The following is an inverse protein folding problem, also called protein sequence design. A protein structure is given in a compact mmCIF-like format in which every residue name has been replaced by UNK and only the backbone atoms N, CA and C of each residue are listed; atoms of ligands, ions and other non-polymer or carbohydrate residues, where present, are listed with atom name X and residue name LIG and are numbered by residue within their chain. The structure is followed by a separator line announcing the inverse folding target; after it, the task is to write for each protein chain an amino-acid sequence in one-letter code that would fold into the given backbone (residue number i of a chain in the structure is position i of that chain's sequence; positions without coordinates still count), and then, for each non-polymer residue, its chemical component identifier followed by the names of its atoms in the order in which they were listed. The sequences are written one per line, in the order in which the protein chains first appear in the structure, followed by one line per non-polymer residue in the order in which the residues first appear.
data_IF_709244527233
#
_entry.id   IF_709244527233
#
_cell.length_a   1.000
_cell.length_b   1.000
_cell.length_c   1.000
_cell.angle_alpha   90.00
_cell.angle_beta   90.00
_cell.angle_gamma   90.00
#
_symmetry.space_group_name_H-M   'P 1'
#
loop_
_entity.id
_entity.type
_entity.pdbx_description
1 polymer ?
#
# COMPACT_ATOMS: atom_id res chain seq x y z
N UNK A 1 14.39 44.03 4.02
CA UNK A 1 12.87 43.70 3.92
C UNK A 1 12.62 42.45 4.79
N UNK A 2 11.97 42.45 5.64
CA UNK A 2 11.87 41.44 6.33
C UNK A 2 10.94 40.10 6.09
N UNK A 3 11.65 39.13 4.63
CA UNK A 3 10.65 38.11 4.18
C UNK A 3 11.30 37.20 4.50
N UNK A 4 10.50 36.28 5.52
CA UNK A 4 10.76 34.80 5.30
C UNK A 4 10.75 33.87 3.97
N UNK A 5 11.32 33.37 3.87
CA UNK A 5 11.10 32.29 2.74
C UNK A 5 10.88 30.95 3.43
N UNK A 6 9.76 30.22 2.94
CA UNK A 6 9.75 28.80 3.09
C UNK A 6 10.22 27.96 2.01
N UNK A 7 11.15 26.94 2.44
CA UNK A 7 11.97 26.33 1.35
C UNK A 7 10.23 25.93 0.62
N UNK A 8 11.34 25.28 -0.65
CA UNK A 8 10.22 25.18 -1.80
C UNK A 8 10.41 23.45 -1.73
N UNK A 9 9.45 23.02 -2.09
CA UNK A 9 9.25 21.32 -2.17
C UNK A 9 8.78 21.09 -3.25
N UNK A 10 8.98 19.87 -3.65
CA UNK A 10 8.42 19.20 -5.03
C UNK A 10 6.87 18.91 -4.91
N UNK A 11 5.85 19.21 -5.54
CA UNK A 11 4.25 18.41 -5.71
C UNK A 11 4.04 18.13 -6.62
N UNK A 12 2.99 17.47 -7.16
CA UNK A 12 2.50 16.84 -8.43
C UNK A 12 3.37 15.66 -8.54
N UNK A 13 4.46 15.20 -7.74
CA UNK A 13 5.11 14.32 -8.14
C UNK A 13 5.40 12.98 -8.10
N UNK A 14 5.63 12.04 -8.67
CA UNK A 14 5.93 10.48 -8.38
C UNK A 14 6.63 10.61 -6.78
N UNK A 15 6.32 9.56 -5.83
CA UNK A 15 7.04 9.04 -4.36
C UNK A 15 7.92 7.96 -4.90
N UNK A 16 8.72 7.73 -3.94
CA UNK A 16 9.62 6.48 -4.52
C UNK A 16 9.84 5.75 -3.21
N UNK A 17 9.44 4.63 -3.11
CA UNK A 17 8.97 3.77 -2.39
C UNK A 17 10.11 2.61 -1.79
N UNK A 18 10.70 2.49 -1.14
CA UNK A 18 11.69 1.14 -0.29
C UNK A 18 11.46 0.09 -0.56
N UNK A 19 10.45 -0.85 -1.02
CA UNK A 19 10.19 -2.18 -0.58
C UNK A 19 10.90 -2.80 -2.15
N UNK A 20 11.42 -4.01 -2.06
CA UNK A 20 12.31 -4.45 -3.59
C UNK A 20 10.49 -5.03 -4.29
N UNK A 21 9.44 -5.14 -3.98
CA UNK A 21 8.63 -5.19 -4.63
C UNK A 21 7.99 -4.73 -5.56
N UNK A 22 8.10 -3.33 -5.48
CA UNK A 22 8.22 -2.47 -7.05
C UNK A 22 8.64 -2.80 -8.42
N UNK A 23 9.82 -3.29 -8.64
CA UNK A 23 10.29 -4.04 -9.65
C UNK A 23 9.03 -5.19 -9.97
N UNK A 24 8.63 -5.99 -9.12
CA UNK A 24 7.57 -7.08 -10.05
C UNK A 24 6.12 -6.36 -10.48
N UNK A 25 5.70 -4.96 -9.93
CA UNK A 25 4.70 -4.68 -9.97
C UNK A 25 4.80 -3.56 -10.95
N UNK A 26 5.73 -2.99 -11.59
CA UNK A 26 6.01 -2.16 -12.47
C UNK A 26 4.95 -2.29 -13.77
N UNK A 27 4.64 -1.35 -13.71
CA UNK A 27 3.38 -1.59 -15.12
C UNK A 27 1.94 -1.53 -14.50
N UNK A 28 1.64 -1.75 -13.48
CA UNK A 28 0.35 -2.12 -12.72
C UNK A 28 -0.58 -0.56 -12.81
N UNK A 29 -1.79 -0.51 -12.90
CA UNK A 29 -2.64 0.65 -13.33
C UNK A 29 -3.87 0.04 -12.80
N UNK A 30 -4.47 0.05 -11.15
CA UNK A 30 -6.01 0.45 -11.19
C UNK A 30 -6.55 1.42 -10.48
N UNK A 31 -7.93 1.21 -10.25
CA UNK A 31 -8.28 2.20 -8.77
C UNK A 31 -8.42 1.55 -7.64
N UNK A 32 -7.48 2.67 -7.19
CA UNK A 32 -7.04 2.21 -4.92
C UNK A 32 -7.14 3.45 -4.08
N UNK A 33 -7.32 3.19 -3.05
CA UNK A 33 -7.72 4.30 -2.39
C UNK A 33 -6.22 4.31 -1.72
N UNK A 34 -5.15 5.21 -1.07
CA UNK A 34 -3.96 5.83 -0.71
C UNK A 34 -4.14 7.13 0.48
N UNK A 35 -3.73 6.36 1.73
CA UNK A 35 -4.00 6.96 2.50
C UNK A 35 -2.40 7.52 2.90
N UNK A 36 -2.18 8.50 3.43
CA UNK A 36 -0.84 8.84 3.85
C UNK A 36 -0.80 9.23 5.45
N UNK A 37 -0.22 8.70 6.39
CA UNK A 37 0.59 8.97 7.60
C UNK A 37 1.77 9.36 7.99
N UNK A 38 2.06 9.66 8.98
CA UNK A 38 3.12 10.09 9.25
C UNK A 38 3.42 9.13 10.76
N UNK A 39 4.70 8.69 10.89
CA UNK A 39 5.30 8.02 11.88
C UNK A 39 5.43 8.63 12.75
N UNK A 40 5.48 8.65 14.09
CA UNK A 40 5.41 9.62 15.46
C UNK A 40 6.82 9.19 15.47
N UNK A 41 8.12 9.65 15.79
CA UNK A 41 9.52 9.54 15.94
C UNK A 41 9.08 9.02 17.61
N UNK A 42 8.49 8.32 18.28
CA UNK A 42 8.55 7.09 19.28
C UNK A 42 7.76 6.31 19.14
N UNK A 43 7.28 6.21 18.33
CA UNK A 43 7.57 4.28 17.41
C UNK A 43 7.96 3.93 16.72
N UNK A 44 9.12 3.52 17.39
CA UNK A 44 10.38 2.32 16.66
C UNK A 44 9.52 1.24 17.17
N UNK A 45 9.24 -0.01 15.73
CA UNK A 45 8.62 -1.27 16.43
C UNK A 45 10.04 -1.86 16.72
N UNK A 46 10.42 -2.25 18.12
CA UNK A 46 11.43 -2.94 18.58
C UNK A 46 10.61 -4.20 18.67
N UNK A 47 10.96 -5.43 17.66
CA UNK A 47 10.99 -6.81 18.07
C UNK A 47 9.02 -7.02 18.54
N UNK A 48 8.24 -8.01 16.73
CA UNK A 48 7.24 -8.45 17.99
C UNK A 48 7.14 -8.76 18.91
N UNK A 49 6.33 -8.61 20.49
CA UNK A 49 5.75 -8.78 21.20
C UNK A 49 5.32 -7.72 22.31
N UNK A 50 3.75 -7.36 22.18
CA UNK A 50 3.39 -6.57 23.18
C UNK A 50 2.23 -5.56 22.21
N UNK A 51 1.26 -5.71 22.82
CA UNK A 51 -0.23 -4.62 22.59
C UNK A 51 0.29 -3.44 23.14
N UNK A 52 1.13 -2.56 22.48
CA UNK A 52 0.67 -1.23 23.40
C UNK A 52 -0.42 -0.73 22.17
N UNK A 53 -1.20 -0.26 23.36
CA UNK A 53 -2.35 1.07 22.89
C UNK A 53 -1.50 1.87 22.69
N UNK A 54 -1.42 1.77 21.45
CA UNK A 54 -0.50 2.89 20.91
C UNK A 54 -1.98 3.96 20.02
N UNK A 55 -1.57 5.36 20.16
CA UNK A 55 -2.69 5.98 19.54
C UNK A 55 -2.45 5.73 17.87
N UNK A 56 -3.67 5.74 17.25
CA UNK A 56 -3.55 5.88 15.77
C UNK A 56 -2.86 6.49 14.79
N UNK A 57 -1.81 6.47 14.12
CA UNK A 57 -0.91 7.11 13.74
C UNK A 57 -2.12 8.33 12.87
N UNK A 58 -1.70 9.65 12.89
CA UNK A 58 -2.36 10.63 12.27
C UNK A 58 -2.26 10.81 11.04
N UNK A 59 -4.03 10.41 10.55
CA UNK A 59 -4.21 10.32 9.24
C UNK A 59 -3.76 11.72 8.39
N UNK A 60 -3.37 11.94 7.60
CA UNK A 60 -2.49 12.85 6.92
C UNK A 60 -3.84 13.77 5.49
N UNK A 61 -3.86 12.76 4.60
CA UNK A 61 -4.79 12.99 3.78
C UNK A 61 -4.98 11.10 3.43
N UNK A 62 -6.10 11.20 2.72
CA UNK A 62 -6.69 10.02 1.92
C UNK A 62 -7.32 10.32 0.82
N UNK A 63 -6.98 9.72 -0.89
CA UNK A 63 -7.44 10.09 -1.90
C UNK A 63 -7.67 8.92 -2.35
N UNK A 64 -8.60 9.08 -3.79
CA UNK A 64 -9.08 7.46 -4.42
C UNK A 64 -8.60 8.34 -5.96
N UNK A 65 -8.24 6.99 -6.44
CA UNK A 65 -8.36 7.22 -8.25
C UNK A 65 -7.48 6.23 -8.63
N UNK A 66 -6.98 6.31 -9.73
CA UNK A 66 -6.37 5.33 -10.62
C UNK A 66 -4.63 5.41 -10.29
N UNK A 67 -4.00 4.69 -9.45
CA UNK A 67 -3.08 4.50 -9.20
C UNK A 67 -2.20 3.38 -9.69
N UNK A 68 -1.03 4.01 -10.18
CA UNK A 68 0.48 3.63 -10.73
C UNK A 68 1.49 2.79 -10.07
N UNK A 69 1.47 1.63 -10.31
CA UNK A 69 2.84 1.40 -9.49
C UNK A 69 4.11 1.62 -10.47
N UNK A 70 4.93 1.88 -10.10
CA UNK A 70 6.40 1.97 -10.89
C UNK A 70 7.67 0.78 -10.22
N UNK A 71 8.54 1.22 -11.31
CA UNK A 71 9.47 -0.16 -10.42
C UNK A 71 10.45 1.13 -9.68
N UNK A 72 9.97 1.93 -8.95
CA UNK A 72 10.56 3.01 -7.72
C UNK A 72 9.93 2.66 -7.07
N UNK A 73 8.59 3.33 -7.39
CA UNK A 73 7.21 3.49 -6.03
C UNK A 73 5.81 3.41 -6.98
N UNK A 74 5.14 4.71 -6.35
CA UNK A 74 3.80 5.22 -6.49
C UNK A 74 3.57 6.30 -7.98
N UNK A 75 2.76 6.00 -8.45
CA UNK A 75 2.07 7.48 -9.24
C UNK A 75 0.53 7.54 -9.58
N UNK A 76 0.54 8.43 -9.95
CA UNK A 76 -0.75 8.59 -10.66
C UNK A 76 -1.81 9.47 -9.75
N UNK A 77 -2.44 9.78 -10.19
CA UNK A 77 -3.23 11.61 -9.34
C UNK A 77 -3.71 11.39 -8.47
N UNK A 78 -4.06 10.05 -7.71
CA UNK A 78 -4.22 9.98 -5.93
C UNK A 78 -2.61 10.14 -5.39
N UNK A 79 -1.87 9.50 -5.86
CA UNK A 79 -0.34 10.01 -5.70
C UNK A 79 0.26 11.66 -5.69
N UNK A 80 -0.11 12.35 -6.58
CA UNK A 80 0.04 13.44 -7.04
C UNK A 80 -0.44 14.87 -5.92
N UNK A 81 -1.97 14.01 -5.44
CA UNK A 81 -2.72 14.98 -4.42
C UNK A 81 -1.73 15.09 -3.56
N UNK A 82 -1.17 13.69 -2.89
CA UNK A 82 -0.98 13.42 -1.47
C UNK A 82 0.61 13.72 -1.51
N UNK A 83 1.58 14.05 -2.38
CA UNK A 83 3.01 14.17 -2.85
C UNK A 83 3.25 15.38 -1.86
N UNK A 84 2.91 16.47 -2.09
CA UNK A 84 2.77 18.00 -1.72
C UNK A 84 3.00 17.60 -0.28
N UNK A 85 1.98 16.66 0.58
CA UNK A 85 2.39 16.41 2.27
C UNK A 85 3.55 15.81 2.58
N UNK A 86 3.47 14.81 1.84
CA UNK A 86 4.75 13.34 1.78
C UNK A 86 6.14 14.27 1.42
N UNK A 87 6.43 15.09 0.61
CA UNK A 87 7.82 16.05 -0.13
C UNK A 87 8.01 17.02 1.30
N UNK A 88 7.05 17.43 2.15
CA UNK A 88 6.89 18.20 2.98
C UNK A 88 7.31 17.55 4.08
N UNK A 89 7.12 16.51 4.47
CA UNK A 89 6.97 15.33 5.75
C UNK A 89 8.54 14.96 5.33
N UNK A 90 9.04 14.52 4.07
CA UNK A 90 10.50 14.61 4.07
C UNK A 90 11.41 15.40 4.07
N UNK A 91 11.06 16.70 4.16
CA UNK A 91 11.93 17.67 4.29
C UNK A 91 12.61 17.95 5.71
N UNK A 92 11.10 18.14 5.78
CA UNK A 92 11.20 17.58 8.03
C UNK A 92 11.65 16.85 8.57
N UNK A 93 12.14 15.94 7.87
CA UNK A 93 13.18 14.49 8.48
C UNK A 93 11.80 13.60 9.30
N UNK A 94 10.68 13.92 8.31
CA UNK A 94 9.53 13.06 9.47
C UNK A 94 10.03 11.34 8.23
N UNK A 95 8.91 10.24 8.26
CA UNK A 95 9.10 9.52 8.19
C UNK A 95 7.88 9.00 7.59
N UNK A 96 7.19 9.68 6.35
CA UNK A 96 5.96 9.34 5.66
C UNK A 96 5.86 7.89 5.26
N UNK A 97 4.29 7.37 5.56
CA UNK A 97 4.36 5.90 4.37
C UNK A 97 3.02 6.66 4.19
N UNK A 98 2.91 5.55 3.16
CA UNK A 98 1.16 5.23 2.30
C UNK A 98 1.13 3.98 2.68
N UNK A 99 -0.64 3.85 2.86
CA UNK A 99 -1.32 2.38 3.34
C UNK A 99 -2.16 2.80 1.93
N UNK A 100 -1.98 1.81 0.59
CA UNK A 100 -2.96 1.37 -0.22
C UNK A 100 -3.79 0.27 0.03
N UNK A 101 -5.41 0.79 -0.33
CA UNK A 101 -6.32 -0.14 -0.38
C UNK A 101 -6.26 -0.49 -2.07
N UNK A 102 -6.01 -1.90 -2.31
CA UNK A 102 -6.36 -2.63 -3.42
C UNK A 102 -8.29 -3.15 -3.51
N UNK A 103 -8.75 -2.98 -3.08
CA UNK A 103 -10.31 -3.49 -3.09
C UNK A 103 -11.22 -2.39 -2.53
N UNK A 104 -11.04 -0.88 -2.22
CA UNK A 104 -11.97 0.18 -1.61
C UNK A 104 -12.73 0.50 -1.78
N UNK A 105 -13.94 -0.52 -2.64
CA UNK A 105 -15.09 -0.79 -2.28
C UNK A 105 -15.68 -2.05 -1.38
N UNK A 106 -14.92 -2.48 -1.25
CA UNK A 106 -14.90 -3.53 -0.17
C UNK A 106 -14.79 -3.11 1.49
N UNK A 107 -15.63 -3.53 2.51
CA UNK A 107 -14.95 -3.45 4.25
C UNK A 107 -14.17 -5.03 4.36
N UNK A 108 -13.30 -4.77 5.07
CA UNK A 108 -12.40 -6.05 5.37
C UNK A 108 -13.33 -7.05 5.74
N UNK A 109 -14.44 -7.18 6.15
CA UNK A 109 -15.19 -8.27 6.12
C UNK A 109 -16.14 -8.83 5.00
N UNK A 110 -16.47 -7.67 4.39
CA UNK A 110 -16.88 -8.31 2.64
C UNK A 110 -15.24 -8.83 1.88
N UNK A 111 -15.18 -8.24 1.91
CA UNK A 111 -13.15 -8.74 0.89
C UNK A 111 -13.42 -10.48 2.01
N UNK A 112 -12.45 -10.19 3.26
CA UNK A 112 -12.28 -11.77 3.52
C UNK A 112 -14.21 -12.72 3.01
N UNK A 113 -15.12 -12.72 3.43
CA UNK A 113 -16.41 -13.13 3.26
C UNK A 113 -16.16 -13.78 1.74
N UNK A 114 -16.19 -12.76 0.83
CA UNK A 114 -15.36 -12.99 -0.63
C UNK A 114 -13.90 -13.64 -0.81
N UNK A 115 -13.15 -13.87 -0.28
CA UNK A 115 -11.70 -14.82 -0.35
C UNK A 115 -12.46 -16.29 0.48
N UNK A 116 -12.87 -16.39 1.86
CA UNK A 116 -13.71 -17.50 1.94
C UNK A 116 -14.42 -18.25 1.11
N UNK A 117 -15.43 -17.42 0.61
CA UNK A 117 -16.13 -18.39 -0.51
C UNK A 117 -14.90 -19.08 -1.94
N UNK A 118 -14.00 -18.17 -2.14
CA UNK A 118 -13.26 -18.71 -3.14
C UNK A 118 -12.02 -19.37 -2.65
N UNK A 119 -11.54 -19.52 -1.31
CA UNK A 119 -10.40 -20.37 -0.82
C UNK A 119 -10.94 -21.90 -0.26
N UNK A 120 -12.50 -22.02 0.01
CA UNK A 120 -13.07 -22.75 0.63
C UNK A 120 -14.27 -23.40 0.28
N UNK A 121 -15.19 -22.47 -0.07
CA UNK A 121 -16.71 -23.48 -0.77
C UNK A 121 -16.12 -23.61 -2.19
N UNK A 122 -15.65 -22.70 -3.18
CA UNK A 122 -15.33 -22.46 -4.44
C UNK A 122 -13.95 -23.11 -5.26
N UNK A 123 -13.30 -23.88 -4.77
CA UNK A 123 -12.27 -24.18 -4.98
C UNK A 123 -12.13 -25.33 -6.21
N UNK A 124 -12.88 -26.04 -6.02
CA UNK A 124 -12.63 -27.04 -7.16
C UNK A 124 -10.98 -27.71 -7.72
N UNK A 125 -9.93 -27.69 -6.70
CA UNK A 125 -8.80 -28.19 -6.44
C UNK A 125 -7.83 -26.96 -7.03
N UNK A 126 -8.07 -25.82 -7.16
CA UNK A 126 -7.44 -24.36 -7.17
C UNK A 126 -6.38 -23.84 -6.33
N UNK A 127 -5.04 -23.81 -6.62
CA UNK A 127 -4.27 -22.69 -6.06
C UNK A 127 -4.77 -21.76 -5.64
N UNK A 128 -3.69 -21.14 -4.30
CA UNK A 128 -4.01 -19.98 -3.72
C UNK A 128 -4.10 -18.74 -4.79
N UNK A 129 -2.76 -18.73 -5.59
CA UNK A 129 -2.93 -17.70 -7.06
C UNK A 129 -4.32 -17.80 -7.68
N UNK A 130 -4.55 -19.07 -8.29
CA UNK A 130 -5.78 -19.23 -8.49
C UNK A 130 -7.33 -18.59 -7.91
N UNK A 131 -6.91 -19.06 -7.14
CA UNK A 131 -8.27 -18.01 -6.01
C UNK A 131 -8.28 -16.35 -6.60
N UNK A 132 -7.41 -16.57 -6.32
CA UNK A 132 -7.25 -14.66 -6.79
C UNK A 132 -7.57 -14.22 -8.45
N UNK A 133 -7.48 -14.88 -9.13
CA UNK A 133 -8.14 -14.91 -10.61
C UNK A 133 -9.42 -13.78 -11.15
N UNK A 134 -8.93 -13.03 -11.77
CA UNK A 134 -10.06 -11.88 -11.97
C UNK A 134 -10.51 -10.83 -10.73
N UNK A 135 -9.73 -11.17 -9.57
CA UNK A 135 -9.70 -9.96 -8.79
C UNK A 135 -8.89 -9.27 -8.83
N UNK A 136 -7.80 -9.48 -9.00
CA UNK A 136 -5.93 -8.32 -9.54
C UNK A 136 -5.71 -9.21 -10.80
N UNK A 137 -4.80 -8.56 -10.90
CA UNK A 137 -3.32 -8.18 -12.01
C UNK A 137 -2.94 -9.45 -11.49
N UNK A 138 -2.51 -10.40 -12.04
CA UNK A 138 -1.36 -11.83 -11.47
C UNK A 138 -0.16 -11.62 -10.85
N UNK A 139 0.58 -10.86 -11.34
CA UNK A 139 1.66 -9.84 -10.73
C UNK A 139 1.23 -9.41 -9.27
N UNK A 140 0.35 -8.64 -9.41
CA UNK A 140 -0.63 -7.94 -7.69
C UNK A 140 -0.65 -9.49 -6.79
N UNK A 141 -1.04 -10.05 -7.54
CA UNK A 141 -1.67 -11.52 -6.80
C UNK A 141 -0.06 -12.04 -6.00
N UNK A 142 0.49 -12.29 -6.87
CA UNK A 142 1.76 -12.83 -6.29
C UNK A 142 2.47 -12.19 -5.14
N UNK A 143 2.72 -10.93 -5.60
CA UNK A 143 2.98 -10.13 -4.52
C UNK A 143 2.12 -10.57 -3.06
N UNK A 144 0.81 -9.82 -3.05
CA UNK A 144 0.16 -9.94 -2.18
C UNK A 144 -0.10 -11.38 -1.16
N UNK A 145 -0.09 -12.37 -1.96
CA UNK A 145 0.17 -13.91 -1.35
C UNK A 145 1.75 -14.11 -0.68
N UNK A 146 2.61 -13.48 -1.37
CA UNK A 146 3.92 -13.78 -0.49
C UNK A 146 3.98 -12.87 0.78
N UNK A 147 3.46 -11.63 0.71
CA UNK A 147 3.42 -10.45 1.86
C UNK A 147 2.37 -11.44 2.89
N UNK A 148 1.53 -11.67 2.33
CA UNK A 148 0.76 -12.62 3.34
C UNK A 148 1.53 -13.98 3.86
N UNK A 149 2.46 -14.25 3.15
CA UNK A 149 3.16 -15.46 3.89
C UNK A 149 2.35 -16.93 2.69
N UNK A 150 1.38 -16.90 1.82
CA UNK A 150 1.16 -18.14 0.86
C UNK A 150 1.43 -18.02 0.20
N UNK A 151 2.39 -19.42 -0.53
CA UNK A 151 2.51 -19.89 -1.59
C UNK A 151 1.71 -20.06 -2.94
N UNK A 152 2.07 -19.57 -3.95
CA UNK A 152 0.72 -19.33 -4.87
C UNK A 152 0.21 -20.88 -4.89
N UNK A 153 1.13 -21.86 -5.45
CA UNK A 153 1.22 -22.96 -5.27
C UNK A 153 0.25 -24.01 -4.06
N UNK A 154 0.18 -23.18 -3.24
CA UNK A 154 -0.99 -24.50 -2.17
C UNK A 154 -2.04 -24.21 -2.74
N UNK A 155 -2.42 -25.49 -2.36
CA UNK A 155 -4.29 -25.41 -2.31
C UNK A 155 -4.86 -24.43 -1.76
N UNK A 156 -5.79 -23.57 -2.36
CA UNK A 156 -6.50 -22.81 -1.39
C UNK A 156 -7.14 -23.20 -0.35
N UNK A 157 -7.62 -24.36 -0.29
CA UNK A 157 -8.83 -25.09 0.82
C UNK A 157 -7.45 -25.44 2.14
N UNK A 158 -6.37 -24.97 2.07
CA UNK A 158 -5.28 -25.24 2.91
C UNK A 158 -4.85 -24.24 3.79
N UNK A 159 -5.19 -23.13 3.33
CA UNK A 159 -4.69 -21.95 4.14
C UNK A 159 -4.99 -21.76 5.01
N UNK A 160 -4.64 -21.38 6.15
CA UNK A 160 -5.53 -21.25 7.16
C UNK A 160 -6.23 -20.41 7.27
N UNK A 161 -7.39 -19.92 7.97
CA UNK A 161 -8.28 -18.64 8.54
C UNK A 161 -7.24 -17.62 8.55
N UNK A 162 -6.62 -17.73 9.48
CA UNK A 162 -5.88 -16.77 10.29
C UNK A 162 -4.89 -15.99 9.24
N UNK A 163 -4.20 -16.80 8.21
CA UNK A 163 -3.29 -16.43 7.08
C UNK A 163 -4.51 -15.80 6.02
N UNK A 164 -5.50 -15.94 5.53
CA UNK A 164 -6.00 -15.89 4.95
C UNK A 164 -6.76 -14.11 5.78
N UNK A 165 -6.98 -14.02 7.18
CA UNK A 165 -7.23 -12.70 7.18
C UNK A 165 -6.00 -12.13 7.01
N UNK A 166 -4.80 -12.21 6.99
CA UNK A 166 -3.72 -11.42 6.67
C UNK A 166 -3.49 -11.11 5.46
N UNK A 167 -3.98 -12.11 4.35
CA UNK A 167 -4.28 -11.52 2.86
C UNK A 167 -5.16 -10.70 3.02
N UNK A 168 -6.49 -10.80 3.51
CA UNK A 168 -7.19 -9.13 3.62
C UNK A 168 -6.61 -8.48 4.02
N UNK A 169 -5.41 -8.08 4.91
CA UNK A 169 -4.68 -7.15 5.52
C UNK A 169 -3.68 -6.79 4.80
N UNK A 170 -3.21 -7.45 3.95
CA UNK A 170 -2.04 -7.14 3.01
C UNK A 170 -3.10 -6.22 1.87
N UNK A 171 -3.99 -6.88 1.19
CA UNK A 171 -5.57 -6.09 0.23
C UNK A 171 -5.76 -4.91 0.24
N UNK A 172 -5.88 -4.66 2.08
CA UNK A 172 -6.79 -3.60 2.50
C UNK A 172 -5.58 -2.21 3.36
N UNK A 173 -4.55 -2.85 3.29
CA UNK A 173 -3.76 -2.05 3.99
C UNK A 173 -1.98 -2.02 4.12
N UNK A 174 -1.89 -1.99 2.24
CA UNK A 174 -0.69 -2.50 1.63
C UNK A 174 0.17 -0.99 2.12
N UNK A 175 1.36 -1.65 3.02
CA UNK A 175 1.94 -0.47 3.36
C UNK A 175 3.70 -0.08 2.46
N UNK A 176 3.51 0.93 1.81
CA UNK A 176 4.86 1.62 1.32
C UNK A 176 5.34 2.86 2.13
N UNK A 177 6.70 2.55 2.17
CA UNK A 177 7.66 3.62 3.31
C UNK A 177 7.84 4.26 2.21
N UNK A 178 7.48 5.61 2.32
CA UNK A 178 7.99 6.59 1.08
C UNK A 178 9.30 7.05 1.53
N UNK A 179 10.38 6.82 0.84
CA UNK A 179 11.87 7.58 0.80
C UNK A 179 12.61 8.44 0.10
N UNK A 180 11.36 9.27 -1.06
CA UNK A 180 11.69 10.05 -1.58
C UNK A 180 10.84 10.44 -2.77
N UNK A 181 11.35 11.39 -3.82
CA UNK A 181 10.30 11.95 -4.75
C UNK A 181 11.01 12.15 -6.16
N UNK A 182 10.24 12.09 -7.26
CA UNK A 182 11.10 13.23 -8.29
C UNK A 182 11.28 14.53 -7.91
N UNK A 183 12.16 15.22 -8.56
CA UNK A 183 12.75 16.40 -8.47
C UNK A 183 11.50 17.14 -8.93
N UNK A 184 12.07 18.50 -8.90
CA UNK A 184 11.27 19.66 -9.03
C UNK A 184 11.03 19.65 -10.71
N UNK A 185 12.08 19.18 -11.54
CA UNK A 185 11.73 18.85 -12.85
C UNK A 185 10.92 18.36 -13.52
N UNK A 186 10.19 17.52 -12.57
CA UNK A 186 9.42 16.46 -13.21
C UNK A 186 8.23 16.90 -12.15
N UNK A 187 8.16 17.61 -11.70
CA UNK A 187 6.73 18.24 -10.77
C UNK A 187 5.87 18.22 -12.21
N UNK A 188 4.51 18.59 -11.82
CA UNK A 188 3.15 18.79 -13.14
C UNK A 188 2.69 20.47 -12.46
N UNK A 189 2.77 20.91 -13.46
CA UNK A 189 2.09 22.56 -12.55
C UNK A 189 0.45 22.40 -13.48
#
# INVERSE_FOLDING_TARGET
LGHHFVDVVPALVQLHGKQAFFKKLAGIRAEMQVTLYLENAQFQPKGSRGTARGEKPDTVCSERGELQLTASGISGIPVFQISRYATRALADEKHPYVLIDFAPDLTDKEFFDLLSERFYENTHGKSAGEALIGLFNRKLSEVLLSEAGIRSELYAGEVARATLHRLVKCVKNFRVDITGSNGMEAAQV
#
